data_IF_875636304021
#
_entry.id   IF_875636304021
#
_cell.length_a   1.000
_cell.length_b   1.000
_cell.length_c   1.000
_cell.angle_alpha   90.00
_cell.angle_beta   90.00
_cell.angle_gamma   90.00
#
_symmetry.space_group_name_H-M   'P 1'
#
loop_
_entity.id
_entity.type
_entity.pdbx_description
1 polymer ?
#
# COMPACT_ATOMS: atom_id res chain seq x y z
N UNK A 1 9.85 -16.45 -0.27
CA UNK A 1 9.02 -16.11 0.62
C UNK A 1 7.86 -15.52 1.16
N UNK A 2 8.94 -14.90 2.79
CA UNK A 2 8.16 -15.04 4.18
C UNK A 2 6.55 -14.02 3.67
N UNK A 3 5.49 -14.38 3.68
CA UNK A 3 4.12 -13.29 3.03
C UNK A 3 4.22 -12.66 4.93
N UNK A 4 4.50 -11.89 4.73
CA UNK A 4 4.22 -10.66 6.30
C UNK A 4 2.65 -10.95 6.22
N UNK A 5 2.48 -11.35 7.43
CA UNK A 5 0.61 -11.35 7.50
C UNK A 5 0.81 -10.19 8.44
N UNK A 6 -0.29 -9.13 7.24
CA UNK A 6 -1.21 -7.38 7.83
C UNK A 6 -1.73 -8.33 9.05
N UNK A 7 -1.73 -8.42 9.95
CA UNK A 7 -2.62 -8.98 11.38
C UNK A 7 -4.55 -7.46 10.82
N UNK A 8 -5.15 -8.03 10.83
CA UNK A 8 -6.59 -8.02 11.24
C UNK A 8 -6.53 -6.93 12.28
N UNK A 9 -6.84 -5.58 12.39
CA UNK A 9 -7.42 -4.79 13.16
C UNK A 9 -8.48 -5.73 14.03
N UNK A 10 -7.98 -5.62 15.31
CA UNK A 10 -9.08 -6.92 15.97
C UNK A 10 -10.37 -6.24 16.12
N UNK A 11 -10.39 -5.28 16.40
CA UNK A 11 -11.51 -4.20 16.67
C UNK A 11 -12.67 -4.36 15.39
N UNK A 12 -12.12 -4.59 14.53
CA UNK A 12 -12.70 -4.87 13.48
C UNK A 12 -13.35 -6.35 12.85
N UNK A 13 -13.08 -6.79 13.10
CA UNK A 13 -13.31 -8.74 13.48
C UNK A 13 -14.42 -9.09 14.24
N UNK A 14 -14.04 -8.30 15.70
CA UNK A 14 -15.24 -8.40 16.85
C UNK A 14 -16.08 -7.58 16.37
N UNK A 15 -16.31 -6.24 15.90
CA UNK A 15 -17.83 -5.61 15.46
C UNK A 15 -18.29 -6.65 14.11
N UNK A 16 -17.55 -6.97 13.18
CA UNK A 16 -18.11 -7.54 12.17
C UNK A 16 -19.08 -9.56 12.75
N UNK A 17 -18.02 -9.90 14.06
CA UNK A 17 -18.95 -11.25 14.41
C UNK A 17 -20.20 -10.82 15.47
N UNK A 18 -19.46 -9.38 15.88
CA UNK A 18 -20.97 -8.86 17.16
C UNK A 18 -22.18 -8.58 16.42
N UNK A 19 -21.83 -8.07 14.31
CA UNK A 19 -23.00 -8.06 14.23
C UNK A 19 -23.71 -9.29 12.96
N UNK A 20 -22.68 -10.15 12.81
CA UNK A 20 -23.41 -11.65 12.87
C UNK A 20 -23.80 -12.13 13.86
N UNK A 21 -23.70 -12.01 14.95
CA UNK A 21 -24.38 -12.94 16.26
C UNK A 21 -25.49 -11.98 16.20
N UNK A 22 -25.75 -10.74 16.05
CA UNK A 22 -27.13 -10.03 16.42
C UNK A 22 -27.98 -10.72 15.35
N UNK A 23 -27.76 -10.35 13.95
CA UNK A 23 -28.24 -11.08 12.59
C UNK A 23 -28.63 -12.25 12.65
N UNK A 24 -27.93 -13.10 13.68
CA UNK A 24 -28.31 -14.65 13.38
C UNK A 24 -29.28 -14.61 14.94
N UNK A 25 -29.42 -13.76 16.00
CA UNK A 25 -30.76 -13.56 16.83
C UNK A 25 -31.93 -13.27 16.28
N UNK A 26 -31.77 -11.47 15.30
CA UNK A 26 -32.78 -11.50 14.77
C UNK A 26 -33.45 -11.76 14.22
N UNK A 27 -32.67 -12.57 12.73
CA UNK A 27 -33.54 -13.81 11.82
C UNK A 27 -34.42 -14.82 12.53
N UNK A 28 -33.35 -15.57 13.67
CA UNK A 28 -34.58 -16.33 13.85
C UNK A 28 -35.18 -16.35 15.11
N UNK A 29 -35.88 -14.91 15.87
CA UNK A 29 -36.93 -14.57 16.18
C UNK A 29 -38.07 -14.18 15.71
N UNK A 30 -37.85 -13.56 14.21
CA UNK A 30 -38.45 -13.35 13.06
C UNK A 30 -39.04 -14.47 12.67
N UNK A 31 -38.53 -15.08 12.08
CA UNK A 31 -38.50 -16.53 11.60
C UNK A 31 -39.71 -17.37 12.36
N UNK A 32 -39.14 -17.47 14.27
CA UNK A 32 -40.23 -17.83 15.03
C UNK A 32 -41.23 -17.75 15.55
N UNK A 33 -41.44 -15.91 15.30
CA UNK A 33 -42.16 -14.90 16.20
C UNK A 33 -43.15 -14.54 14.69
N UNK A 34 -42.82 -14.34 13.78
CA UNK A 34 -43.35 -13.51 12.66
C UNK A 34 -43.99 -14.31 11.30
N UNK A 35 -42.94 -15.47 11.18
CA UNK A 35 -43.23 -16.40 10.00
C UNK A 35 -43.76 -17.98 10.94
N UNK A 36 -44.19 -18.03 11.70
CA UNK A 36 -44.68 -19.09 12.91
C UNK A 36 -43.63 -20.57 13.14
N UNK A 37 -42.69 -20.80 12.65
CA UNK A 37 -41.75 -21.74 12.23
C UNK A 37 -41.27 -21.81 13.82
N UNK A 38 -41.66 -23.39 14.19
CA UNK A 38 -41.35 -23.77 15.53
C UNK A 38 -39.42 -24.21 15.01
N UNK A 39 -38.60 -22.64 15.80
CA UNK A 39 -37.32 -22.95 15.69
C UNK A 39 -37.12 -23.24 17.10
N UNK A 40 -35.81 -23.92 17.74
CA UNK A 40 -35.32 -23.99 19.03
C UNK A 40 -34.52 -23.18 19.53
N UNK A 41 -35.33 -21.88 19.92
CA UNK A 41 -34.95 -20.67 20.19
C UNK A 41 -33.65 -20.85 21.54
N UNK A 42 -33.64 -21.56 22.14
CA UNK A 42 -32.98 -21.72 23.55
C UNK A 42 -31.71 -22.64 23.15
N UNK A 43 -31.59 -23.36 21.87
CA UNK A 43 -30.57 -23.85 21.71
C UNK A 43 -29.68 -22.37 20.61
N UNK A 44 -30.48 -21.98 19.65
CA UNK A 44 -29.88 -20.95 18.84
C UNK A 44 -29.08 -19.73 20.28
N UNK A 45 -30.11 -19.64 21.28
CA UNK A 45 -29.25 -18.33 22.12
C UNK A 45 -28.04 -19.08 22.40
N UNK A 46 -27.76 -20.61 22.68
CA UNK A 46 -26.71 -20.79 23.41
C UNK A 46 -25.39 -20.77 22.51
N UNK A 47 -25.77 -20.92 21.14
CA UNK A 47 -24.55 -21.12 20.21
C UNK A 47 -23.98 -19.18 20.23
N UNK A 48 -25.40 -18.69 19.89
CA UNK A 48 -24.88 -17.28 19.90
C UNK A 48 -24.19 -16.58 20.64
N UNK A 49 -24.48 -17.42 22.48
CA UNK A 49 -23.74 -17.10 23.72
C UNK A 49 -22.05 -17.62 23.76
N UNK A 50 -22.19 -18.46 22.73
CA UNK A 50 -20.84 -18.77 22.75
C UNK A 50 -19.81 -18.09 21.54
N UNK A 51 -20.44 -17.71 20.89
CA UNK A 51 -19.60 -16.91 19.64
C UNK A 51 -19.48 -15.47 20.63
N UNK A 52 -20.70 -15.00 21.64
CA UNK A 52 -20.72 -13.18 22.12
C UNK A 52 -19.30 -13.79 23.17
N UNK A 53 -19.29 -14.96 23.87
CA UNK A 53 -18.44 -15.28 25.08
C UNK A 53 -16.87 -15.13 24.11
N UNK A 54 -16.89 -15.89 22.83
CA UNK A 54 -15.53 -15.92 22.04
C UNK A 54 -15.04 -14.52 21.94
N UNK A 55 -16.02 -13.48 21.70
CA UNK A 55 -15.91 -12.17 21.23
C UNK A 55 -15.40 -11.15 22.59
N UNK A 56 -15.97 -11.42 23.76
CA UNK A 56 -15.25 -11.05 25.16
C UNK A 56 -14.13 -11.66 25.23
N UNK A 57 -13.45 -12.49 24.84
CA UNK A 57 -11.94 -12.96 25.48
C UNK A 57 -11.14 -12.64 24.76
N UNK A 58 -11.70 -12.22 23.35
CA UNK A 58 -10.95 -11.47 22.42
C UNK A 58 -11.58 -9.93 22.87
N UNK A 59 -11.04 -9.70 23.56
CA UNK A 59 -11.23 -7.81 24.20
C UNK A 59 -9.48 -8.03 25.26
N UNK A 60 -8.61 -7.46 24.69
CA UNK A 60 -7.56 -7.52 25.18
C UNK A 60 -7.24 -5.90 24.67
N UNK A 61 -5.70 -5.23 24.87
CA UNK A 61 -5.45 -4.00 24.88
C UNK A 61 -4.36 -3.85 23.36
N UNK A 62 -4.11 -4.85 23.19
CA UNK A 62 -3.47 -5.43 21.75
C UNK A 62 -4.20 -4.99 20.34
N UNK A 63 -3.99 -4.49 19.54
CA UNK A 63 -4.19 -4.06 18.06
C UNK A 63 -4.35 -4.77 17.28
N UNK A 64 -3.79 -6.31 17.25
CA UNK A 64 -3.55 -7.17 16.18
C UNK A 64 -3.55 -8.30 16.59
N UNK A 65 -4.69 -9.10 16.41
CA UNK A 65 -4.51 -10.56 16.28
C UNK A 65 -3.62 -11.31 15.58
N UNK A 66 -3.08 -12.63 16.34
CA UNK A 66 -2.10 -13.75 15.66
C UNK A 66 -2.61 -14.58 14.87
N UNK A 67 -2.71 -14.87 13.79
CA UNK A 67 -2.87 -15.97 13.05
C UNK A 67 -3.49 -16.94 13.25
N UNK A 68 -2.94 -17.95 14.13
CA UNK A 68 -3.41 -18.84 15.04
C UNK A 68 -4.71 -18.14 15.51
N UNK A 69 -4.95 -17.38 16.03
CA UNK A 69 -5.98 -17.20 17.19
C UNK A 69 -7.41 -16.83 16.02
N UNK A 70 -6.83 -15.94 14.91
CA UNK A 70 -7.63 -15.70 13.91
C UNK A 70 -8.55 -16.99 12.70
N UNK A 71 -7.86 -17.87 12.83
CA UNK A 71 -7.96 -19.54 12.32
C UNK A 71 -8.45 -20.01 13.52
N UNK A 72 -8.63 -19.69 14.38
CA UNK A 72 -9.04 -21.08 15.99
C UNK A 72 -10.83 -20.31 15.80
N UNK A 73 -10.56 -18.81 15.58
CA UNK A 73 -11.97 -17.83 16.13
C UNK A 73 -12.75 -18.43 14.45
N UNK A 74 -12.39 -18.34 13.27
CA UNK A 74 -12.82 -18.41 12.10
C UNK A 74 -13.52 -20.27 12.62
N UNK A 75 -12.98 -21.55 12.78
CA UNK A 75 -13.51 -22.31 12.85
C UNK A 75 -13.87 -22.89 13.76
N UNK A 76 -13.92 -22.10 14.55
CA UNK A 76 -15.55 -21.78 16.16
C UNK A 76 -16.87 -21.18 15.12
N UNK A 77 -16.58 -20.04 14.11
CA UNK A 77 -17.51 -19.69 13.72
C UNK A 77 -18.08 -20.30 12.75
N UNK A 78 -17.69 -21.38 12.15
CA UNK A 78 -17.93 -22.34 11.13
C UNK A 78 -18.47 -23.40 11.39
N UNK A 79 -18.05 -23.92 12.96
CA UNK A 79 -18.91 -24.93 13.77
C UNK A 79 -19.77 -24.26 14.33
N UNK A 80 -20.17 -23.47 14.90
CA UNK A 80 -21.51 -22.49 15.07
C UNK A 80 -22.57 -22.19 14.17
N UNK A 81 -22.00 -22.25 12.91
CA UNK A 81 -23.04 -21.76 12.13
C UNK A 81 -23.09 -23.33 11.62
N UNK A 82 -22.33 -24.34 11.61
CA UNK A 82 -23.00 -25.72 11.06
C UNK A 82 -24.29 -25.78 11.96
N UNK A 83 -23.98 -25.96 13.19
CA UNK A 83 -24.75 -26.44 14.50
C UNK A 83 -25.93 -25.84 14.37
N UNK A 84 -25.86 -23.86 13.89
CA UNK A 84 -26.77 -23.45 13.92
C UNK A 84 -28.21 -23.96 12.69
N UNK A 85 -26.87 -23.80 11.81
CA UNK A 85 -27.96 -24.95 10.28
C UNK A 85 -28.75 -26.22 10.32
N UNK A 86 -27.57 -26.72 10.92
CA UNK A 86 -28.23 -28.48 11.77
C UNK A 86 -29.76 -28.23 12.26
N UNK A 87 -29.97 -27.17 13.23
CA UNK A 87 -30.90 -27.00 14.00
C UNK A 87 -32.11 -26.25 13.30
N UNK A 88 -32.00 -25.73 12.23
CA UNK A 88 -32.57 -24.64 11.31
C UNK A 88 -32.70 -25.19 9.86
N UNK A 89 -32.42 -26.66 9.51
CA UNK A 89 -33.08 -27.09 8.31
C UNK A 89 -31.71 -28.07 7.39
N UNK A 90 -30.73 -28.22 7.89
CA UNK A 90 -29.59 -28.48 7.55
C UNK A 90 -29.32 -28.18 6.25
N UNK A 91 -29.06 -29.79 5.06
CA UNK A 91 -28.46 -29.09 4.07
C UNK A 91 -29.78 -28.12 3.29
N UNK A 92 -30.45 -27.67 3.86
CA UNK A 92 -31.83 -26.99 2.78
C UNK A 92 -31.70 -25.68 3.21
N UNK A 93 -30.94 -25.52 4.28
CA UNK A 93 -31.02 -24.00 4.72
C UNK A 93 -30.30 -23.05 4.20
N UNK A 94 -30.99 -21.72 3.21
CA UNK A 94 -30.81 -20.79 2.31
C UNK A 94 -29.60 -20.25 3.12
N UNK A 95 -29.02 -20.24 4.49
CA UNK A 95 -27.82 -19.65 5.36
C UNK A 95 -26.79 -19.91 4.58
N UNK A 96 -26.70 -21.37 4.69
CA UNK A 96 -25.65 -22.37 3.91
C UNK A 96 -24.59 -21.25 3.28
N UNK A 97 -25.28 -20.32 2.21
CA UNK A 97 -24.38 -19.05 1.79
C UNK A 97 -23.28 -18.75 3.10
N UNK A 98 -23.56 -18.50 3.70
CA UNK A 98 -22.43 -17.47 5.12
C UNK A 98 -21.61 -18.37 5.18
N UNK A 99 -21.37 -19.23 4.70
CA UNK A 99 -20.09 -20.03 4.90
C UNK A 99 -19.27 -19.55 3.93
N UNK A 100 -19.71 -18.72 2.47
CA UNK A 100 -18.57 -18.06 1.85
C UNK A 100 -18.35 -16.62 2.64
N UNK A 101 -18.66 -16.78 3.56
CA UNK A 101 -18.39 -15.34 3.73
C UNK A 101 -17.39 -15.14 4.67
N UNK A 102 -17.69 -16.48 5.41
CA UNK A 102 -16.30 -16.61 6.38
C UNK A 102 -15.26 -17.17 5.65
N UNK A 103 -15.64 -18.02 4.28
CA UNK A 103 -14.27 -18.38 3.47
C UNK A 103 -13.57 -17.09 2.47
N UNK A 104 -14.23 -16.01 2.35
CA UNK A 104 -14.16 -15.04 2.44
C UNK A 104 -13.22 -13.94 2.93
N UNK A 105 -13.74 -13.88 4.60
CA UNK A 105 -12.82 -13.44 5.58
C UNK A 105 -11.32 -13.96 5.81
N UNK A 106 -11.70 -15.47 5.44
CA UNK A 106 -10.58 -16.32 5.79
C UNK A 106 -9.72 -16.30 4.88
N UNK A 107 -9.33 -15.42 3.88
CA UNK A 107 -8.91 -15.40 2.52
C UNK A 107 -8.71 -14.11 2.42
N UNK A 108 -8.91 -13.13 3.23
CA UNK A 108 -8.79 -11.75 3.39
C UNK A 108 -7.71 -11.87 4.65
N UNK A 109 -7.46 -12.92 5.04
CA UNK A 109 -6.95 -12.31 6.84
C UNK A 109 -5.73 -13.19 6.85
N UNK A 110 -5.98 -14.42 6.65
CA UNK A 110 -5.02 -15.42 6.57
C UNK A 110 -4.04 -15.55 5.78
N UNK A 111 -2.92 -16.51 6.01
CA UNK A 111 -1.90 -16.94 4.75
C UNK A 111 -2.67 -18.20 4.01
N UNK A 112 -2.38 -17.87 2.50
CA UNK A 112 -3.29 -18.82 1.59
C UNK A 112 -3.10 -20.25 2.58
N UNK A 113 -2.21 -20.76 2.64
CA UNK A 113 -2.07 -22.14 3.43
C UNK A 113 -3.32 -22.69 4.49
N UNK A 114 -3.84 -21.48 5.05
CA UNK A 114 -4.54 -21.83 6.30
C UNK A 114 -6.45 -21.57 5.75
N UNK A 115 -6.37 -20.45 4.45
CA UNK A 115 -7.64 -20.37 3.72
C UNK A 115 -7.85 -21.14 3.14
N UNK A 116 -7.02 -22.28 2.33
CA UNK A 116 -7.44 -23.80 1.90
C UNK A 116 -7.95 -24.68 2.93
N UNK A 117 -6.83 -24.82 4.44
CA UNK A 117 -7.44 -25.41 5.75
C UNK A 117 -9.18 -25.24 5.58
N UNK A 118 -9.39 -23.81 6.28
CA UNK A 118 -10.73 -23.72 6.78
C UNK A 118 -11.37 -23.81 5.38
N UNK A 119 -11.18 -23.86 3.89
CA UNK A 119 -11.81 -24.20 2.46
C UNK A 119 -12.36 -25.67 3.18
N UNK A 120 -11.43 -26.81 3.12
CA UNK A 120 -11.36 -28.04 3.64
C UNK A 120 -12.44 -28.40 4.91
N UNK A 121 -12.31 -27.63 5.94
CA UNK A 121 -13.00 -27.78 7.19
C UNK A 121 -14.68 -27.17 6.67
N UNK A 122 -14.68 -26.30 6.07
CA UNK A 122 -15.96 -25.84 5.98
C UNK A 122 -16.90 -26.68 4.67
N UNK A 123 -15.87 -27.35 3.66
CA UNK A 123 -16.59 -28.46 3.32
C UNK A 123 -16.98 -29.46 3.83
N UNK A 124 -16.16 -30.19 4.80
CA UNK A 124 -16.67 -31.03 6.01
C UNK A 124 -17.75 -31.05 6.52
N UNK A 125 -18.10 -29.44 7.09
CA UNK A 125 -19.10 -29.11 7.67
C UNK A 125 -20.08 -28.92 7.18
N UNK A 126 -20.22 -28.55 5.88
CA UNK A 126 -21.02 -28.61 4.90
C UNK A 126 -21.85 -30.09 4.75
N UNK A 127 -20.77 -31.06 4.54
CA UNK A 127 -20.97 -31.89 4.20
C UNK A 127 -21.92 -32.85 5.22
N UNK A 128 -21.51 -32.71 6.65
CA UNK A 128 -22.34 -33.36 7.59
C UNK A 128 -23.53 -32.94 7.80
N UNK A 129 -23.73 -31.83 7.01
CA UNK A 129 -25.45 -31.34 7.27
C UNK A 129 -26.64 -32.52 6.32
N UNK A 130 -25.44 -33.11 5.64
CA UNK A 130 -26.76 -34.58 4.55
C UNK A 130 -26.92 -35.41 5.42
N UNK A 131 -26.05 -35.58 6.80
CA UNK A 131 -26.41 -36.84 7.83
C UNK A 131 -27.71 -36.69 8.45
N UNK A 132 -28.44 -36.06 8.71
CA UNK A 132 -29.82 -35.75 9.65
C UNK A 132 -30.37 -35.83 8.17
N UNK A 133 -31.56 -36.91 9.15
CA UNK A 133 -32.60 -37.85 8.23
C UNK A 133 -33.55 -36.31 7.90
N UNK A 134 -33.48 -36.22 6.52
CA UNK A 134 -34.62 -35.47 6.19
C UNK A 134 -35.98 -35.77 5.71
N UNK A 135 -36.77 -35.69 7.04
CA UNK A 135 -38.56 -35.97 6.45
C UNK A 135 -38.57 -35.71 5.51
N UNK A 136 -38.55 -35.68 4.66
CA UNK A 136 -39.34 -36.11 2.89
C UNK A 136 -40.25 -36.84 2.75
N UNK A 137 -41.59 -36.40 1.99
CA UNK A 137 -42.51 -37.64 1.76
C UNK A 137 -42.69 -36.67 0.09
N UNK A 138 -41.79 -37.12 -0.85
CA UNK A 138 -42.24 -37.46 -2.52
C UNK A 138 -41.29 -36.28 -2.95
N UNK A 139 -41.10 -36.59 -4.67
CA UNK A 139 -40.09 -35.95 -5.12
C UNK A 139 -38.59 -36.30 -5.06
N UNK A 140 -38.13 -37.47 -3.70
CA UNK A 140 -37.07 -37.44 -3.58
C UNK A 140 -35.69 -37.56 -4.52
N UNK A 141 -35.53 -38.37 -5.49
CA UNK A 141 -34.50 -37.99 -6.17
C UNK A 141 -33.80 -36.65 -7.30
N UNK A 142 -34.91 -35.63 -7.26
CA UNK A 142 -34.74 -34.35 -8.46
C UNK A 142 -34.36 -33.66 -7.04
N UNK A 143 -34.79 -33.09 -5.74
CA UNK A 143 -34.98 -32.59 -4.77
C UNK A 143 -33.05 -32.80 -4.15
N UNK A 144 -33.05 -34.17 -3.89
CA UNK A 144 -31.98 -34.27 -3.74
C UNK A 144 -30.58 -34.01 -4.71
N UNK A 145 -30.66 -34.59 -6.02
CA UNK A 145 -30.11 -34.15 -6.86
C UNK A 145 -29.59 -32.66 -7.28
N UNK A 146 -31.05 -31.77 -6.75
CA UNK A 146 -30.32 -30.44 -6.78
C UNK A 146 -29.75 -30.00 -5.70
N UNK A 147 -29.99 -30.39 -4.25
CA UNK A 147 -29.15 -29.99 -2.93
C UNK A 147 -28.02 -30.40 -3.43
N UNK A 148 -27.43 -31.64 -3.64
CA UNK A 148 -26.02 -31.68 -3.69
C UNK A 148 -25.41 -31.30 -4.91
N UNK A 149 -25.96 -30.38 -6.17
CA UNK A 149 -25.33 -29.37 -7.08
C UNK A 149 -25.22 -28.36 -6.50
N UNK A 150 -26.22 -27.65 -5.72
CA UNK A 150 -26.04 -26.35 -4.89
C UNK A 150 -25.20 -26.71 -3.77
N UNK A 151 -24.71 -27.93 -3.40
CA UNK A 151 -23.33 -28.07 -2.90
C UNK A 151 -21.92 -28.11 -3.47
N UNK A 152 -22.34 -29.08 -4.83
CA UNK A 152 -21.21 -29.14 -5.23
C UNK A 152 -20.77 -27.35 -6.35
N UNK A 153 -21.81 -26.60 -6.15
CA UNK A 153 -21.41 -25.07 -6.86
C UNK A 153 -21.00 -24.06 -5.30
N UNK A 154 -21.45 -24.80 -4.59
CA UNK A 154 -20.87 -24.05 -3.08
C UNK A 154 -19.46 -24.25 -2.71
N UNK A 155 -19.09 -25.60 -2.88
CA UNK A 155 -18.03 -25.44 -3.02
C UNK A 155 -16.71 -25.00 -3.83
N UNK A 156 -17.20 -24.78 -5.50
CA UNK A 156 -16.65 -24.58 -6.27
C UNK A 156 -16.21 -23.20 -6.13
N UNK A 157 -17.52 -22.51 -5.78
CA UNK A 157 -17.46 -20.92 -5.59
C UNK A 157 -16.58 -20.92 -4.47
N UNK A 158 -16.63 -20.87 -3.52
CA UNK A 158 -15.86 -21.20 -2.18
C UNK A 158 -14.20 -21.33 -2.58
N UNK A 159 -14.02 -22.81 -3.55
CA UNK A 159 -12.70 -22.48 -3.86
C UNK A 159 -12.18 -21.15 -4.64
N UNK A 160 -12.95 -20.89 -5.85
CA UNK A 160 -13.17 -19.59 -6.18
C UNK A 160 -12.85 -18.04 -5.46
N UNK A 161 -13.57 -17.90 -4.19
CA UNK A 161 -13.39 -17.18 -3.50
C UNK A 161 -12.07 -17.30 -2.99
N UNK A 162 -11.61 -18.74 -2.29
CA UNK A 162 -9.73 -18.47 -2.04
C UNK A 162 -9.16 -18.27 -2.90
N UNK A 163 -9.12 -18.51 -4.11
CA UNK A 163 -7.92 -18.10 -5.36
C UNK A 163 -8.63 -16.82 -5.40
N UNK A 164 -9.38 -15.55 -5.48
CA UNK A 164 -9.46 -14.73 -6.29
C UNK A 164 -9.18 -13.25 -5.40
N UNK A 165 -9.67 -13.88 -3.56
CA UNK A 165 -9.26 -12.79 -2.49
C UNK A 165 -7.57 -12.85 -2.65
N UNK A 166 -7.48 -14.27 -2.56
CA UNK A 166 -5.79 -14.35 -2.17
C UNK A 166 -4.96 -13.61 -3.36
N UNK A 167 -5.06 -13.74 -4.63
CA UNK A 167 -4.43 -12.98 -6.11
C UNK A 167 -4.99 -11.43 -5.88
N UNK A 168 -6.24 -11.06 -5.52
CA UNK A 168 -6.35 -9.60 -5.01
C UNK A 168 -5.36 -9.18 -3.98
N UNK A 169 -5.11 -9.97 -2.77
CA UNK A 169 -4.56 -9.03 -1.93
C UNK A 169 -3.20 -9.23 -2.11
N UNK A 170 -2.20 -10.53 -2.85
CA UNK A 170 -1.24 -10.06 -3.39
C UNK A 170 -1.06 -9.05 -4.65
N UNK A 171 -1.62 -9.00 -5.28
CA UNK A 171 -1.70 -7.52 -6.34
C UNK A 171 -1.89 -6.09 -5.88
N UNK A 172 -2.39 -6.23 -4.41
CA UNK A 172 -3.00 -4.93 -3.78
C UNK A 172 -1.68 -4.74 -2.89
N UNK A 173 -0.69 -5.69 -2.01
CA UNK A 173 0.52 -5.54 -1.67
C UNK A 173 1.39 -4.97 -2.97
N UNK A 174 1.90 -5.60 -3.65
CA UNK A 174 2.61 -5.34 -4.77
C UNK A 174 2.12 -3.94 -4.69
N UNK A 175 0.99 -3.04 -5.45
CA UNK A 175 0.73 -1.94 -5.03
C UNK A 175 1.20 -0.72 -4.46
N UNK A 176 0.70 -1.87 -3.15
CA UNK A 176 1.23 -0.34 -1.54
C UNK A 176 2.74 -0.64 -1.27
N UNK A 177 3.38 -1.53 -1.76
CA UNK A 177 4.75 -1.81 -1.76
C UNK A 177 5.49 -0.55 -2.72
N UNK A 178 5.31 -0.45 -4.06
CA UNK A 178 5.24 0.83 -5.57
C UNK A 178 4.95 1.90 -4.58
N UNK A 179 4.01 2.21 -3.89
CA UNK A 179 3.32 3.31 -3.68
C UNK A 179 4.35 3.64 -2.27
N UNK A 180 4.66 3.44 -1.15
CA UNK A 180 5.39 2.97 0.02
C UNK A 180 6.68 3.87 -0.60
N UNK A 181 7.65 3.23 -1.40
CA UNK A 181 8.73 3.03 -2.28
C UNK A 181 8.72 4.73 -2.73
N UNK A 182 7.54 5.11 -3.68
CA UNK A 182 7.36 6.49 -4.41
C UNK A 182 7.08 7.58 -3.35
N UNK A 183 6.57 7.19 -2.56
CA UNK A 183 6.58 8.57 -1.24
C UNK A 183 7.63 8.55 -0.36
N UNK A 184 8.85 7.49 -0.18
CA UNK A 184 9.64 8.16 0.34
C UNK A 184 10.74 8.65 -0.40
N UNK A 185 10.56 8.20 -1.93
CA UNK A 185 11.49 9.22 -2.60
C UNK A 185 11.05 10.28 -2.63
N UNK A 186 9.82 10.56 -3.11
CA UNK A 186 9.31 12.32 -2.72
C UNK A 186 9.53 12.93 -1.73
N UNK A 187 9.73 12.29 -0.36
CA UNK A 187 9.59 12.66 1.14
C UNK A 187 11.30 12.67 1.24
N UNK A 188 12.45 12.33 0.41
CA UNK A 188 13.81 12.48 0.76
C UNK A 188 13.96 13.54 -0.27
N UNK A 189 13.22 13.89 -1.64
CA UNK A 189 13.56 14.92 -2.62
C UNK A 189 12.77 16.32 -1.63
N UNK A 190 12.09 16.32 -1.44
CA UNK A 190 11.28 17.40 -0.63
C UNK A 190 12.38 17.85 0.46
N UNK A 191 12.60 16.58 1.44
CA UNK A 191 14.02 17.17 2.41
C UNK A 191 15.28 17.60 1.61
N UNK A 192 15.71 17.17 0.70
CA UNK A 192 16.79 17.33 -0.09
C UNK A 192 16.79 19.34 -0.56
N UNK A 193 15.89 19.36 -1.55
CA UNK A 193 15.53 20.38 -1.85
C UNK A 193 15.09 21.80 -0.52
N UNK A 194 14.46 21.43 0.11
CA UNK A 194 14.32 22.28 1.35
C UNK A 194 15.83 22.32 2.09
N UNK A 195 17.13 21.50 2.54
CA UNK A 195 18.00 21.52 2.94
C UNK A 195 18.79 22.44 1.84
N UNK A 196 18.65 22.40 0.62
CA UNK A 196 19.84 23.06 0.00
C UNK A 196 19.11 24.23 -0.11
N UNK A 197 17.89 24.88 0.08
CA UNK A 197 17.26 26.07 0.16
C UNK A 197 18.46 27.26 1.08
N UNK A 198 17.52 26.40 2.42
CA UNK A 198 18.03 26.83 3.64
C UNK A 198 19.74 26.87 3.72
N UNK A 199 21.03 25.89 3.16
CA UNK A 199 21.93 26.20 3.48
C UNK A 199 22.62 26.74 2.28
N UNK A 200 22.17 27.35 1.05
CA UNK A 200 22.16 28.00 0.15
C UNK A 200 23.09 29.56 1.16
N UNK A 201 22.04 29.93 1.68
CA UNK A 201 22.31 31.57 2.31
C UNK A 201 23.65 31.29 3.05
N UNK A 202 23.93 30.52 4.24
CA UNK A 202 25.02 30.89 5.07
C UNK A 202 26.25 30.58 4.17
N UNK A 203 25.87 29.42 3.37
CA UNK A 203 27.02 28.94 2.50
C UNK A 203 27.98 30.11 1.70
N UNK A 204 27.17 30.81 0.96
CA UNK A 204 27.14 32.09 0.56
C UNK A 204 28.34 33.09 1.32
N UNK A 205 27.58 33.11 2.32
CA UNK A 205 27.77 34.10 3.37
C UNK A 205 29.21 33.82 3.66
N UNK A 206 29.59 32.81 4.54
CA UNK A 206 30.83 32.24 4.40
C UNK A 206 31.79 32.25 2.88
N UNK A 207 31.27 32.38 1.59
CA UNK A 207 32.42 32.31 0.65
C UNK A 207 33.10 33.72 0.69
N UNK A 208 31.72 34.61 0.70
CA UNK A 208 32.01 36.05 0.87
C UNK A 208 33.03 36.41 1.83
N UNK A 209 32.62 36.21 3.23
CA UNK A 209 33.78 36.16 4.19
C UNK A 209 34.85 35.95 4.34
N UNK A 210 35.33 34.52 3.67
CA UNK A 210 36.63 33.84 2.91
C UNK A 210 37.15 34.78 1.94
N UNK A 211 36.59 35.36 0.89
CA UNK A 211 36.70 36.12 0.06
C UNK A 211 37.61 37.39 0.56
N UNK A 212 36.29 38.14 1.84
CA UNK A 212 37.34 39.26 1.85
C UNK A 212 38.09 39.07 2.71
N UNK A 213 38.60 38.24 3.69
CA UNK A 213 39.61 37.86 4.28
C UNK A 213 41.03 37.33 3.66
N UNK A 214 40.82 36.86 2.16
CA UNK A 214 42.05 36.43 1.34
C UNK A 214 42.48 37.59 1.36
N UNK A 215 42.09 39.22 1.09
CA UNK A 215 42.59 40.48 0.66
C UNK A 215 42.83 40.71 1.69
N UNK A 216 42.74 40.66 3.04
CA UNK A 216 43.44 41.42 4.07
C UNK A 216 44.84 40.49 5.02
N UNK A 217 44.59 39.46 4.83
CA UNK A 217 45.71 38.21 5.00
C UNK A 217 46.97 38.40 4.43
N UNK A 218 48.21 38.50 4.88
CA UNK A 218 49.06 38.81 4.33
C UNK A 218 50.29 37.16 4.63
N UNK A 219 49.87 36.40 6.07
CA UNK A 219 50.60 35.08 6.12
C UNK A 219 50.50 33.84 5.13
N UNK A 220 51.25 33.80 4.88
CA UNK A 220 51.14 32.40 4.19
C UNK A 220 50.35 30.89 4.30
N UNK A 221 50.22 30.83 5.87
CA UNK A 221 49.80 30.08 6.26
C UNK A 221 48.40 29.87 6.38
N UNK A 222 47.80 31.14 6.63
CA UNK A 222 46.37 32.04 7.28
C UNK A 222 45.81 31.98 5.47
N UNK A 223 46.45 32.13 4.41
CA UNK A 223 46.26 32.57 3.13
C UNK A 223 45.77 30.55 2.98
N UNK A 224 46.49 29.67 2.99
CA UNK A 224 46.27 28.16 2.54
C UNK A 224 45.06 27.73 2.74
N UNK A 225 44.62 28.27 4.54
CA UNK A 225 43.41 27.62 4.86
C UNK A 225 42.19 28.41 4.77
N UNK A 226 41.89 29.72 4.11
CA UNK A 226 41.51 30.47 3.74
C UNK A 226 40.95 29.83 2.15
N UNK A 227 42.11 29.33 1.16
CA UNK A 227 41.70 29.10 0.00
C UNK A 227 40.84 27.36 0.19
N UNK A 228 41.81 26.49 1.25
CA UNK A 228 40.68 25.32 1.50
C UNK A 228 39.20 25.71 2.15
N UNK A 229 39.05 27.00 2.79
CA UNK A 229 37.65 27.06 3.23
C UNK A 229 36.63 27.40 1.91
N UNK A 230 37.06 28.03 1.30
CA UNK A 230 36.65 28.72 -0.28
C UNK A 230 36.10 27.04 -1.24
N UNK A 231 36.84 26.52 -0.86
CA UNK A 231 37.29 25.07 -1.64
C UNK A 231 35.34 23.96 -1.38
N UNK A 232 35.75 24.00 0.24
CA UNK A 232 35.30 23.37 0.18
C UNK A 232 33.26 24.14 0.59
N UNK A 233 33.43 25.36 0.33
CA UNK A 233 32.04 25.90 0.42
C UNK A 233 31.51 26.11 -1.12
N UNK A 234 32.40 25.76 -1.63
CA UNK A 234 32.14 25.70 -3.45
C UNK A 234 31.69 24.54 -3.47
N UNK A 235 32.13 23.16 -3.01
CA UNK A 235 32.16 21.71 -2.74
C UNK A 235 30.72 21.84 -2.44
N UNK A 236 30.47 22.28 -1.35
CA UNK A 236 29.66 22.23 -0.55
C UNK A 236 27.72 22.89 -1.31
N UNK A 237 28.22 24.02 -2.13
CA UNK A 237 27.42 24.31 -3.11
C UNK A 237 27.10 23.79 -4.19
N UNK A 238 28.08 22.59 -4.88
CA UNK A 238 27.75 22.27 -5.94
C UNK A 238 26.83 20.88 -5.03
N UNK A 239 27.29 19.99 -4.42
CA UNK A 239 26.54 18.89 -3.69
C UNK A 239 25.38 19.27 -3.73
N UNK A 240 24.88 20.30 -3.07
CA UNK A 240 23.43 20.74 -2.70
C UNK A 240 23.06 21.50 -4.32
N UNK A 241 23.59 21.74 -4.58
CA UNK A 241 22.92 21.90 -6.30
C UNK A 241 22.07 20.94 -7.39
N UNK A 242 23.41 19.85 -6.72
CA UNK A 242 23.20 18.43 -7.22
C UNK A 242 21.65 18.02 -6.65
N UNK A 243 21.54 18.09 -5.44
CA UNK A 243 20.68 17.41 -4.64
C UNK A 243 19.09 18.35 -5.28
N UNK A 244 18.96 19.26 -5.18
CA UNK A 244 18.23 20.54 -5.69
C UNK A 244 17.58 20.15 -7.03
N UNK A 245 18.56 19.95 -8.35
CA UNK A 245 18.29 19.42 -9.18
C UNK A 245 17.68 18.34 -9.21
N UNK A 246 18.01 17.04 -8.78
CA UNK A 246 17.13 15.19 -8.93
C UNK A 246 16.05 15.42 -7.98
N UNK A 247 15.51 16.76 -7.38
CA UNK A 247 14.55 16.99 -6.58
C UNK A 247 13.58 17.83 -7.10
N UNK A 248 13.23 17.57 -8.37
CA UNK A 248 12.21 18.31 -9.10
C UNK A 248 11.78 19.38 -9.63
N UNK A 249 12.56 20.37 -8.86
CA UNK A 249 12.08 21.87 -8.72
C UNK A 249 12.03 22.49 -10.19
N UNK A 250 12.90 21.88 -11.64
CA UNK A 250 13.44 21.99 -12.43
C UNK A 250 11.92 21.26 -12.95
N UNK A 251 11.18 20.18 -12.60
CA UNK A 251 10.06 19.13 -13.33
C UNK A 251 8.75 20.48 -13.29
N UNK A 252 8.90 21.01 -12.74
CA UNK A 252 7.55 21.87 -12.13
C UNK A 252 7.45 23.30 -12.89
N UNK A 253 8.93 23.46 -13.73
CA UNK A 253 8.90 24.97 -14.37
C UNK A 253 7.77 25.10 -15.31
N UNK A 254 7.22 26.13 -15.18
CA UNK A 254 6.03 26.19 -16.60
C UNK A 254 6.73 27.06 -17.61
N UNK A 255 6.75 26.39 -18.97
CA UNK A 255 7.05 26.73 -20.29
C UNK A 255 6.76 28.06 -20.33
N UNK A 256 7.58 29.51 -20.56
CA UNK A 256 7.55 30.37 -20.90
C UNK A 256 8.15 30.82 -22.30
N UNK A 257 7.53 31.62 -22.53
CA UNK A 257 7.63 32.18 -24.36
C UNK A 257 9.06 32.70 -24.04
N UNK A 258 10.17 32.49 -24.73
CA UNK A 258 11.62 32.52 -24.64
C UNK A 258 12.57 32.43 -26.16
N UNK A 259 13.73 33.02 -26.14
CA UNK A 259 14.16 33.01 -27.10
C UNK A 259 15.64 31.81 -27.16
N UNK A 260 16.30 31.36 -27.99
CA UNK A 260 17.20 30.37 -27.38
C UNK A 260 18.96 31.38 -27.27
N UNK A 261 19.01 32.24 -28.16
CA UNK A 261 19.90 33.88 -27.52
C UNK A 261 19.38 34.35 -26.21
N UNK A 262 18.27 34.20 -25.53
CA UNK A 262 18.13 34.77 -24.35
C UNK A 262 18.64 33.63 -23.04
N UNK A 263 18.64 32.39 -23.43
CA UNK A 263 18.99 31.39 -22.72
C UNK A 263 20.51 31.39 -22.73
N UNK A 264 21.32 31.52 -23.65
CA UNK A 264 22.42 31.52 -24.49
C UNK A 264 23.34 32.54 -24.00
N UNK A 265 23.16 33.56 -24.54
CA UNK A 265 23.70 35.02 -24.50
C UNK A 265 24.28 35.46 -22.78
N UNK A 266 23.87 34.98 -21.58
CA UNK A 266 24.65 35.05 -19.99
C UNK A 266 25.54 33.88 -20.17
N UNK A 267 25.03 32.13 -20.57
CA UNK A 267 26.34 31.47 -20.69
C UNK A 267 27.60 31.67 -21.23
N UNK A 268 27.44 32.42 -22.21
CA UNK A 268 28.49 32.92 -23.55
C UNK A 268 29.64 33.94 -23.10
N UNK A 269 28.73 34.89 -21.92
CA UNK A 269 29.59 35.96 -21.00
C UNK A 269 30.11 35.03 -19.68
N UNK A 270 29.63 34.54 -19.44
CA UNK A 270 30.35 33.64 -18.63
C UNK A 270 31.70 32.57 -18.72
N UNK A 271 31.31 31.91 -20.04
CA UNK A 271 32.32 30.97 -20.89
C UNK A 271 32.77 31.63 -21.88
N UNK A 272 34.09 32.36 -22.30
CA UNK A 272 34.67 32.95 -23.30
C UNK A 272 35.07 32.37 -24.47
N UNK A 273 35.17 31.40 -23.89
CA UNK A 273 35.84 29.82 -25.21
C UNK A 273 34.18 29.63 -26.08
N UNK A 274 33.21 29.59 -25.24
CA UNK A 274 32.06 29.12 -25.99
C UNK A 274 31.49 30.04 -27.37
N UNK A 275 32.01 29.12 -28.29
CA UNK A 275 31.34 29.55 -29.93
C UNK A 275 29.85 29.14 -29.89
N UNK A 276 28.80 29.63 -29.98
CA UNK A 276 27.68 29.84 -30.29
C UNK A 276 27.23 29.99 -31.49
N UNK A 277 26.52 29.34 -32.23
CA UNK A 277 25.82 28.81 -33.41
C UNK A 277 24.29 29.14 -33.22
N UNK A 278 23.25 29.85 -33.62
CA UNK A 278 22.17 29.65 -33.50
C UNK A 278 21.61 29.69 -35.15
N UNK A 279 21.12 28.64 -35.53
CA UNK A 279 20.14 28.10 -36.79
C UNK A 279 18.58 28.89 -36.79
N UNK A 280 17.95 28.68 -35.57
CA UNK A 280 16.77 29.76 -35.48
C UNK A 280 16.92 30.25 -34.02
N UNK A 281 15.94 31.07 -33.79
CA UNK A 281 16.01 32.07 -32.85
C UNK A 281 14.49 32.51 -32.59
N UNK A 282 13.45 31.42 -32.80
CA UNK A 282 12.60 31.99 -32.88
C UNK A 282 11.92 31.97 -31.48
N UNK A 283 10.97 32.59 -30.54
CA UNK A 283 10.42 32.40 -29.44
C UNK A 283 9.81 31.08 -29.60
N UNK A 284 9.52 30.31 -28.44
CA UNK A 284 9.41 29.30 -27.71
C UNK A 284 9.13 29.31 -26.68
N UNK A 285 8.16 28.19 -26.03
CA UNK A 285 7.79 27.97 -24.73
C UNK A 285 8.57 26.75 -24.31
N UNK A 286 9.58 27.69 -23.22
CA UNK A 286 10.77 26.59 -22.58
C UNK A 286 10.86 27.15 -21.30
N UNK A 287 11.12 25.68 -20.42
CA UNK A 287 11.66 25.91 -19.03
C UNK A 287 13.31 26.49 -18.86
N UNK A 288 13.20 27.93 -18.36
CA UNK A 288 14.45 28.83 -18.62
C UNK A 288 15.53 28.06 -18.23
N UNK A 289 14.75 28.13 -16.60
CA UNK A 289 15.88 27.45 -15.18
C UNK A 289 16.65 26.22 -16.10
N UNK A 290 15.44 25.19 -16.02
CA UNK A 290 16.01 23.83 -17.08
C UNK A 290 16.76 23.66 -17.85
N UNK A 291 16.57 24.36 -19.05
CA UNK A 291 17.49 24.80 -20.02
C UNK A 291 18.61 25.33 -20.23
N UNK A 292 18.56 25.95 -19.33
CA UNK A 292 19.80 27.00 -19.07
C UNK A 292 21.22 26.28 -18.52
N UNK A 293 20.19 25.06 -17.33
CA UNK A 293 21.17 23.84 -16.81
C UNK A 293 21.48 22.98 -17.58
N UNK A 294 20.69 22.56 -18.02
CA UNK A 294 21.19 21.27 -19.18
C UNK A 294 22.16 22.00 -20.21
N UNK A 295 21.95 23.35 -20.37
CA UNK A 295 23.13 23.65 -21.38
C UNK A 295 24.44 24.29 -20.96
N UNK A 296 24.42 24.53 -19.38
CA UNK A 296 25.68 24.76 -18.46
C UNK A 296 26.83 23.47 -18.31
N UNK A 297 25.75 22.15 -17.82
CA UNK A 297 26.53 21.25 -17.35
C UNK A 297 27.14 20.75 -18.92
N UNK A 298 26.42 20.90 -20.17
CA UNK A 298 26.74 20.36 -21.37
C UNK A 298 28.27 21.45 -21.50
N UNK A 299 28.41 22.59 -21.44
CA UNK A 299 29.53 23.10 -21.95
C UNK A 299 30.94 22.94 -20.57
N UNK A 300 29.98 22.71 -19.23
CA UNK A 300 31.22 22.34 -18.52
C UNK A 300 31.81 21.16 -18.93
N UNK A 301 31.05 19.80 -18.88
CA UNK A 301 30.96 18.68 -19.61
C UNK A 301 32.23 18.86 -21.00
N UNK A 302 31.97 19.71 -21.97
CA UNK A 302 32.63 20.08 -23.23
C UNK A 302 33.88 20.82 -22.89
N UNK A 303 34.23 21.68 -22.17
CA UNK A 303 35.53 22.17 -21.67
C UNK A 303 36.49 21.50 -20.55
N UNK A 304 35.77 20.18 -19.94
CA UNK A 304 36.69 19.05 -19.30
C UNK A 304 36.77 18.09 -20.35
N UNK A 305 36.23 17.58 -21.45
CA UNK A 305 36.70 17.34 -22.58
C UNK A 305 37.73 17.60 -23.58
N UNK A 306 38.03 19.17 -23.85
CA UNK A 306 39.07 19.80 -24.43
C UNK A 306 39.93 20.38 -23.77
N UNK A 307 40.26 19.68 -22.33
CA UNK A 307 41.03 20.14 -21.87
C UNK A 307 42.52 18.85 -21.95
N UNK A 308 41.60 17.46 -22.05
CA UNK A 308 42.68 16.41 -22.50
C UNK A 308 42.97 16.37 -23.23
N UNK A 309 42.68 16.90 -24.62
CA UNK A 309 43.29 16.91 -25.98
C UNK A 309 44.15 17.95 -26.47
N UNK A 310 44.77 18.62 -25.78
CA UNK A 310 45.84 19.46 -25.82
C UNK A 310 47.44 18.63 -25.70
N UNK A 311 47.81 18.79 -26.76
CA UNK A 311 49.00 17.83 -26.45
C UNK A 311 50.27 19.06 -25.73
#
# INVERSE_FOLDING_TARGET
MKQRSRSISRGWLVRLRLGAAASKLAIALVVHFALGIALPIAAICVLVAIEALSNVLLRSREPTLSPRVVLGVMALDIGLLTGLLHLTGGASNPFSFVYLIYLSLASASLPVRWSWGLAGLTAACSASLFIAPVDMHHGHREMLLHLRGMWVAFIVAGGFIVVFVNRLRHELDAQNEHLDRARRLASVTTLAAGAAHELSTPLNTIAVAAGELRHIVSDPDVIEDVELIRQQVQRCSEILGQLGADSGEVIGEMPQPTTLREIVDPLAAEHPRLVVELEDDSAQRLPLRAMRRVLLSLVENAEQASRDDAP
#
